data_IF_615287659561
#
_entry.id   IF_615287659561
#
_cell.length_a   1.000
_cell.length_b   1.000
_cell.length_c   1.000
_cell.angle_alpha   90.00
_cell.angle_beta   90.00
_cell.angle_gamma   90.00
#
_symmetry.space_group_name_H-M   'P 1'
#
loop_
_entity.id
_entity.type
_entity.pdbx_description
1 polymer ?
#
# COMPACT_ATOMS: atom_id res chain seq x y z
N UNK A 1 1.75 -20.53 12.40
CA UNK A 1 3.20 -19.90 12.39
C UNK A 1 3.25 -18.22 12.81
N UNK A 2 4.03 -18.23 14.00
CA UNK A 2 4.23 -17.11 14.64
C UNK A 2 5.33 -16.58 14.09
N UNK A 3 5.50 -15.16 13.10
CA UNK A 3 6.25 -14.62 12.73
C UNK A 3 6.97 -13.95 14.04
N UNK A 4 8.55 -13.69 13.82
CA UNK A 4 9.57 -13.15 14.71
C UNK A 4 9.52 -11.96 14.68
N UNK A 5 9.51 -10.74 15.56
CA UNK A 5 9.27 -9.44 15.51
C UNK A 5 10.22 -8.70 14.53
N UNK A 6 11.41 -9.24 14.34
CA UNK A 6 12.22 -8.64 12.94
C UNK A 6 11.69 -8.54 11.54
N UNK A 7 11.06 -10.15 11.67
CA UNK A 7 10.38 -10.15 10.40
C UNK A 7 9.00 -9.54 10.17
N UNK A 8 8.15 -9.49 11.67
CA UNK A 8 7.32 -8.46 11.25
C UNK A 8 7.55 -7.22 10.83
N UNK A 9 8.28 -6.36 11.47
CA UNK A 9 9.37 -5.14 11.26
C UNK A 9 9.36 -5.03 9.75
N UNK A 10 10.23 -5.98 9.11
CA UNK A 10 10.38 -5.96 7.93
C UNK A 10 9.23 -6.31 6.65
N UNK A 11 8.25 -6.63 7.75
CA UNK A 11 7.04 -6.97 6.50
C UNK A 11 6.09 -5.75 6.69
N UNK A 12 5.96 -5.06 7.45
CA UNK A 12 5.56 -3.68 7.82
C UNK A 12 6.24 -2.68 7.16
N UNK A 13 7.60 -2.21 6.88
CA UNK A 13 8.14 -1.16 5.95
C UNK A 13 8.05 -2.01 5.00
N UNK A 14 7.92 -3.51 4.31
CA UNK A 14 7.79 -3.42 2.66
C UNK A 14 6.43 -2.87 2.54
N UNK A 15 5.12 -3.02 3.07
CA UNK A 15 4.20 -3.06 2.84
C UNK A 15 3.83 -1.27 2.73
N UNK A 16 4.43 -0.82 3.70
CA UNK A 16 4.25 0.71 3.71
C UNK A 16 5.53 1.19 2.87
N UNK A 17 6.25 0.96 1.89
CA UNK A 17 7.25 1.00 1.03
C UNK A 17 6.00 1.26 -0.67
N UNK A 18 5.86 -0.19 -0.66
CA UNK A 18 4.72 -0.57 -1.77
C UNK A 18 3.31 0.34 -1.56
N UNK A 19 2.55 0.25 -0.77
CA UNK A 19 1.43 1.51 -0.37
C UNK A 19 2.01 2.91 -0.92
N UNK A 20 3.08 3.62 -0.49
CA UNK A 20 3.93 4.89 -0.90
C UNK A 20 4.22 4.96 -2.41
N UNK A 21 4.89 3.74 -2.78
CA UNK A 21 4.59 3.38 -4.28
C UNK A 21 3.95 3.61 -5.28
N UNK A 22 2.99 3.10 -4.68
CA UNK A 22 1.96 2.79 -5.58
C UNK A 22 0.87 4.00 -5.56
N UNK A 23 0.35 4.50 -4.12
CA UNK A 23 0.29 6.08 -4.50
C UNK A 23 1.11 7.51 -5.20
N UNK A 24 2.22 7.16 -5.12
CA UNK A 24 2.67 7.91 -5.90
C UNK A 24 2.82 8.00 -7.75
N UNK A 25 2.41 6.61 -7.58
CA UNK A 25 2.72 5.95 -9.20
C UNK A 25 1.19 6.20 -9.77
N UNK A 26 0.16 6.14 -8.99
CA UNK A 26 -1.04 6.11 -9.52
C UNK A 26 -1.42 8.05 -9.44
N UNK A 27 -0.88 8.79 -8.68
CA UNK A 27 -0.93 10.27 -8.95
C UNK A 27 0.05 11.03 -9.84
N UNK A 28 1.31 10.38 -9.89
CA UNK A 28 2.22 11.24 -10.75
C UNK A 28 2.31 10.61 -12.19
N UNK A 29 2.08 9.47 -12.23
CA UNK A 29 2.22 9.28 -13.35
C UNK A 29 0.64 9.02 -14.69
N UNK A 30 0.59 10.04 -15.57
CA UNK A 30 -0.17 10.21 -16.25
C UNK A 30 -1.09 8.98 -17.22
N UNK A 31 -0.39 7.99 -17.29
CA UNK A 31 -0.14 6.82 -18.32
C UNK A 31 -0.99 5.87 -17.23
N UNK A 32 -0.74 5.70 -15.95
CA UNK A 32 -1.26 4.81 -14.92
C UNK A 32 -2.52 5.19 -14.34
N UNK A 33 -2.86 6.92 -14.29
CA UNK A 33 -3.72 7.46 -13.50
C UNK A 33 -4.85 7.76 -14.27
N UNK A 34 -5.00 7.24 -15.85
CA UNK A 34 -5.68 7.64 -16.90
C UNK A 34 -6.22 9.30 -17.40
N UNK A 35 -5.38 10.35 -16.69
CA UNK A 35 -5.87 11.65 -16.28
C UNK A 35 -5.98 12.00 -18.22
N UNK A 36 -5.31 11.42 -19.18
CA UNK A 36 -5.87 11.46 -20.70
C UNK A 36 -7.06 11.42 -21.39
N UNK A 37 -7.97 10.46 -20.56
CA UNK A 37 -9.27 9.92 -21.16
C UNK A 37 -10.51 10.20 -20.02
N UNK A 38 -11.46 10.30 -19.96
CA UNK A 38 -12.74 10.50 -19.67
C UNK A 38 -13.72 9.44 -19.27
N UNK A 39 -13.04 7.78 -20.02
CA UNK A 39 -13.45 6.89 -19.47
C UNK A 39 -12.47 6.19 -18.05
N UNK A 40 -11.45 7.06 -17.63
CA UNK A 40 -10.96 6.89 -16.36
C UNK A 40 -10.70 6.95 -14.92
N UNK A 41 -12.29 7.68 -14.54
CA UNK A 41 -12.13 7.53 -13.08
C UNK A 41 -12.10 6.63 -12.16
N UNK A 42 -12.51 5.23 -12.79
CA UNK A 42 -12.47 4.07 -12.31
C UNK A 42 -11.04 3.59 -12.03
N UNK A 43 -10.22 3.67 -12.96
CA UNK A 43 -8.52 3.19 -12.52
C UNK A 43 -7.72 3.40 -11.56
N UNK A 44 -8.15 5.23 -11.59
CA UNK A 44 -7.72 5.78 -10.64
C UNK A 44 -8.26 5.11 -9.16
N UNK A 45 -9.66 4.93 -9.22
CA UNK A 45 -10.12 3.91 -7.85
C UNK A 45 -9.81 3.10 -7.62
N UNK A 46 -9.10 2.58 -8.37
CA UNK A 46 -9.02 0.62 -8.39
C UNK A 46 -7.53 1.01 -7.47
N UNK A 47 -6.56 1.69 -8.29
CA UNK A 47 -5.27 2.39 -8.02
C UNK A 47 -5.41 2.57 -6.73
N UNK A 48 -5.95 3.89 -6.32
CA UNK A 48 -5.87 4.06 -4.53
C UNK A 48 -6.55 2.80 -3.63
N UNK A 49 -6.98 2.06 -4.39
CA UNK A 49 -7.91 1.19 -3.79
C UNK A 49 -6.76 -0.34 -3.46
N UNK A 50 -6.19 -0.45 -4.43
CA UNK A 50 -4.70 -1.14 -4.13
C UNK A 50 -3.78 -0.48 -3.37
N UNK A 51 -3.50 0.34 -3.43
CA UNK A 51 -2.49 1.15 -2.33
C UNK A 51 -3.11 1.24 -0.95
N UNK A 52 -4.47 1.52 -0.55
CA UNK A 52 -4.97 1.52 0.54
C UNK A 52 -4.84 -0.06 0.80
N UNK A 53 -5.26 -0.88 0.38
CA UNK A 53 -5.12 -2.16 0.87
C UNK A 53 -3.61 -2.49 1.06
N UNK A 54 -2.78 -2.24 0.47
CA UNK A 54 -0.86 -2.21 0.92
C UNK A 54 -1.09 -1.59 2.56
N UNK A 55 -1.48 -0.28 2.53
CA UNK A 55 -1.12 0.23 3.41
C UNK A 55 -1.93 -0.48 5.17
N UNK A 56 -3.19 -0.72 4.75
CA UNK A 56 -3.84 -1.61 5.41
C UNK A 56 -3.16 -2.67 6.24
N UNK A 57 -2.36 -3.89 5.25
CA UNK A 57 -1.31 -4.62 5.66
C UNK A 57 0.03 -4.34 6.30
N UNK A 58 0.06 -3.15 5.97
CA UNK A 58 1.32 -2.32 7.02
C UNK A 58 0.78 -2.42 8.26
N UNK A 59 -0.11 -1.57 8.56
CA UNK A 59 -1.17 -0.97 9.23
C UNK A 59 -1.01 -2.57 10.99
N UNK A 60 -1.82 -3.08 10.25
CA UNK A 60 -2.12 -4.55 10.78
C UNK A 60 -0.97 -5.28 11.11
N UNK A 61 0.40 -5.42 10.21
CA UNK A 61 1.64 -6.20 11.02
C UNK A 61 2.20 -5.23 12.04
N UNK A 62 2.05 -3.90 11.37
CA UNK A 62 2.79 -2.98 13.31
C UNK A 62 2.19 -3.18 14.25
N UNK A 63 0.55 -3.46 14.16
CA UNK A 63 -0.64 -3.40 15.27
C UNK A 63 -0.05 -5.27 16.01
N UNK A 64 0.31 -5.80 15.38
CA UNK A 64 0.95 -7.30 16.03
C UNK A 64 2.46 -6.97 16.14
N UNK A 65 2.91 -6.09 15.75
CA UNK A 65 4.41 -5.30 16.57
C UNK A 65 4.23 -4.95 17.79
N UNK A 66 3.40 -4.55 18.10
CA UNK A 66 3.41 -3.81 19.06
C UNK A 66 2.85 -3.95 20.31
N UNK A 67 2.19 -5.57 19.88
CA UNK A 67 1.74 -6.58 21.29
C UNK A 67 3.01 -7.58 21.59
N UNK A 68 4.35 -7.25 20.89
CA UNK A 68 5.53 -7.70 21.31
C UNK A 68 6.36 -6.81 22.19
N UNK A 69 5.97 -5.86 22.03
CA UNK A 69 6.47 -4.46 23.42
C UNK A 69 5.92 -4.96 24.51
#
# INVERSE_FOLDING_TARGET
MRFSKPWLRVLANLFGNMAAAWFAAALLVPTISGFVSPIYPGVLFYDLMFGTVYLLIAVQVERELDKYD
#
